data_IF_009507293421
#
_entry.id   IF_009507293421
#
_cell.length_a   1.000
_cell.length_b   1.000
_cell.length_c   1.000
_cell.angle_alpha   90.00
_cell.angle_beta   90.00
_cell.angle_gamma   90.00
#
_symmetry.space_group_name_H-M   'P 1'
#
loop_
_entity.id
_entity.type
_entity.pdbx_description
1 polymer ?
#
# COMPACT_ATOMS: atom_id res chain seq x y z
N UNK A 1 -15.66 -9.57 -3.87
CA UNK A 1 -14.49 -10.22 -4.27
C UNK A 1 -13.34 -10.30 -4.55
N UNK A 2 -12.84 -8.96 -4.85
CA UNK A 2 -10.75 -9.04 -4.51
C UNK A 2 -10.64 -9.22 -2.95
N UNK A 3 -11.27 -8.89 -1.96
CA UNK A 3 -10.84 -9.20 -0.46
C UNK A 3 -10.94 -10.65 -0.14
N UNK A 4 -11.30 -11.92 -0.60
CA UNK A 4 -11.86 -12.98 -0.50
C UNK A 4 -10.73 -13.53 -1.59
N UNK A 5 -10.49 -12.99 -2.55
CA UNK A 5 -9.32 -13.67 -3.64
C UNK A 5 -7.59 -13.52 -3.17
N UNK A 6 -7.84 -12.14 -1.94
CA UNK A 6 -6.32 -11.86 -1.56
C UNK A 6 -6.42 -12.57 -0.45
N UNK A 7 -7.33 -12.84 -0.04
CA UNK A 7 -7.57 -13.50 1.64
C UNK A 7 -6.72 -15.08 0.82
N UNK A 8 -7.22 -16.07 0.01
CA UNK A 8 -7.38 -17.34 -0.38
C UNK A 8 -5.78 -17.48 -1.07
N UNK A 9 -5.35 -16.76 -1.89
CA UNK A 9 -4.40 -16.60 -2.40
C UNK A 9 -3.04 -16.46 -1.73
N UNK A 10 -3.03 -15.97 -0.43
CA UNK A 10 -2.27 -15.61 0.61
C UNK A 10 -0.78 -14.92 0.00
N UNK A 11 -0.64 -14.03 -0.93
CA UNK A 11 0.81 -13.82 -1.79
C UNK A 11 1.79 -13.37 -1.31
N UNK A 12 2.58 -13.84 -2.05
CA UNK A 12 3.86 -13.65 -0.94
C UNK A 12 4.55 -12.24 -1.19
N UNK A 13 3.72 -11.58 -2.19
CA UNK A 13 4.11 -9.94 -2.04
C UNK A 13 2.37 -9.23 -2.75
N UNK A 14 2.30 -8.32 -1.86
CA UNK A 14 1.41 -7.24 -2.06
C UNK A 14 1.60 -6.17 -2.83
N UNK A 15 1.66 -5.19 -3.80
CA UNK A 15 1.46 -3.93 -4.28
C UNK A 15 0.83 -3.07 -3.97
N UNK A 16 0.41 -1.89 -3.04
CA UNK A 16 -0.06 -1.17 -3.19
C UNK A 16 -0.06 0.42 -3.59
N UNK A 17 -0.83 0.74 -4.85
CA UNK A 17 -0.84 2.01 -6.10
C UNK A 17 -1.54 2.90 -4.99
N UNK A 18 -1.19 3.69 -4.26
CA UNK A 18 -1.39 5.01 -3.70
C UNK A 18 -1.52 6.20 -4.53
N UNK A 19 -2.43 6.39 -5.43
CA UNK A 19 -2.13 7.98 -6.05
C UNK A 19 -3.46 8.42 -5.68
N UNK A 20 -3.58 10.25 -5.53
CA UNK A 20 -4.36 10.83 -5.53
C UNK A 20 -5.44 10.71 -5.66
N UNK A 21 -5.64 10.08 -6.83
CA UNK A 21 -7.01 10.05 -7.83
C UNK A 21 -7.38 8.46 -7.92
N UNK A 22 -6.86 7.89 -7.51
CA UNK A 22 -7.17 6.70 -7.67
C UNK A 22 -8.56 5.77 -7.28
N UNK A 23 -8.83 6.13 -5.72
CA UNK A 23 -10.01 5.74 -5.85
C UNK A 23 -10.94 6.65 -5.77
N UNK A 24 -10.55 7.89 -5.76
CA UNK A 24 -12.17 9.19 -5.57
C UNK A 24 -12.66 9.14 -4.31
N UNK A 25 -11.92 8.67 -3.42
CA UNK A 25 -12.95 8.44 -2.26
C UNK A 25 -13.65 9.87 -1.62
N UNK A 26 -14.90 10.02 -1.62
CA UNK A 26 -16.03 10.67 -1.12
C UNK A 26 -16.38 10.38 0.32
N UNK A 27 -16.70 11.23 1.10
CA UNK A 27 -17.50 11.53 2.36
C UNK A 27 -18.23 10.03 2.61
N UNK A 28 -19.14 9.63 1.51
CA UNK A 28 -20.46 8.99 1.36
C UNK A 28 -20.02 7.60 0.65
N UNK A 29 -18.65 7.46 0.42
CA UNK A 29 -17.72 6.27 -0.14
C UNK A 29 -18.04 5.17 1.11
N UNK A 30 -18.15 3.72 1.10
CA UNK A 30 -17.89 2.24 1.20
C UNK A 30 -16.47 2.52 2.31
N UNK A 31 -16.31 1.95 3.44
CA UNK A 31 -15.12 2.46 4.07
C UNK A 31 -14.65 0.95 3.79
N UNK A 32 -15.19 0.16 4.31
CA UNK A 32 -14.94 -1.45 4.35
C UNK A 32 -13.35 -1.86 4.30
N UNK A 33 -13.10 -1.49 2.22
CA UNK A 33 -12.45 -1.59 1.71
C UNK A 33 -10.55 -1.15 2.50
N UNK A 34 -11.01 0.48 3.06
CA UNK A 34 -9.93 0.71 3.60
C UNK A 34 -9.58 0.67 4.54
N UNK A 35 -10.65 -0.08 5.94
CA UNK A 35 -10.08 -0.54 7.02
C UNK A 35 -9.54 -1.72 7.05
N UNK A 36 -10.41 -2.66 6.06
CA UNK A 36 -9.86 -4.00 5.84
C UNK A 36 -8.38 -4.10 5.42
N UNK A 37 -7.95 -3.37 4.55
CA UNK A 37 -6.61 -3.26 3.79
C UNK A 37 -5.71 -2.74 5.10
N UNK A 38 -5.89 -2.17 5.62
CA UNK A 38 -5.07 -1.50 6.94
C UNK A 38 -4.53 -2.52 7.67
N UNK A 39 -5.98 -3.32 8.73
CA UNK A 39 -5.60 -4.07 8.92
C UNK A 39 -4.99 -5.39 8.39
N UNK A 40 -5.62 -5.65 7.53
CA UNK A 40 -5.13 -6.78 6.55
C UNK A 40 -3.28 -7.13 6.38
N UNK A 41 -2.63 -5.73 5.75
CA UNK A 41 -1.43 -5.50 5.89
C UNK A 41 -0.93 -5.39 7.48
N UNK A 42 -1.35 -4.92 8.22
CA UNK A 42 -0.41 -4.69 9.17
C UNK A 42 -0.37 -6.35 10.08
N UNK A 43 -1.60 -7.05 9.84
CA UNK A 43 -1.45 -8.46 10.51
C UNK A 43 -0.44 -9.57 9.70
N UNK A 44 -0.23 -9.05 8.71
CA UNK A 44 0.03 -10.63 7.54
C UNK A 44 1.44 -10.21 6.80
N UNK A 45 1.50 -8.79 6.76
CA UNK A 45 2.77 -8.10 5.37
C UNK A 45 4.18 -7.11 6.60
N UNK A 46 5.06 -6.87 5.85
CA UNK A 46 5.62 -6.26 6.32
C UNK A 46 6.05 -5.00 5.01
N UNK A 47 6.64 -4.08 5.03
CA UNK A 47 7.17 -2.96 3.76
C UNK A 47 8.68 -3.39 3.37
N UNK A 48 8.26 -3.93 2.63
CA UNK A 48 9.88 -4.53 1.79
C UNK A 48 10.42 -3.49 0.66
N UNK A 49 9.93 -2.46 0.03
CA UNK A 49 9.92 -1.53 -0.96
C UNK A 49 9.18 -0.47 -0.39
N UNK A 50 9.57 0.74 -1.24
CA UNK A 50 8.79 1.81 -1.41
C UNK A 50 9.19 2.87 -2.83
N UNK A 51 8.12 3.26 -3.02
CA UNK A 51 8.61 4.22 -4.29
C UNK A 51 7.88 5.61 -4.06
N UNK A 52 8.36 6.69 -3.70
CA UNK A 52 8.01 8.07 -3.17
C UNK A 52 7.63 8.72 -4.88
N UNK A 53 6.76 9.37 -5.66
CA UNK A 53 6.89 9.82 -6.98
C UNK A 53 6.33 11.33 -6.31
N UNK A 54 7.51 11.89 -6.32
CA UNK A 54 7.61 13.42 -6.29
C UNK A 54 7.37 14.61 -7.63
N UNK A 55 6.87 15.78 -7.49
CA UNK A 55 6.60 16.14 -8.76
C UNK A 55 7.96 16.41 -10.24
N UNK A 56 9.22 16.24 -9.28
CA UNK A 56 10.17 16.66 -10.14
C UNK A 56 11.34 15.43 -10.08
N UNK A 57 10.94 14.04 -9.61
CA UNK A 57 11.92 12.95 -9.21
C UNK A 57 11.37 11.75 -8.06
N UNK A 58 11.48 10.50 -8.40
CA UNK A 58 11.23 9.57 -7.85
C UNK A 58 12.11 9.09 -6.81
N UNK A 59 11.92 8.89 -5.47
CA UNK A 59 12.62 8.03 -4.97
C UNK A 59 12.30 6.51 -4.81
N UNK A 60 13.59 6.11 -4.82
CA UNK A 60 13.13 3.88 -4.79
C UNK A 60 14.05 3.76 -3.46
N UNK A 61 13.32 2.70 -2.71
CA UNK A 61 13.72 2.31 -1.38
C UNK A 61 13.13 0.92 -1.29
N UNK A 62 13.87 -0.29 -1.74
CA UNK A 62 13.99 -1.53 -1.58
C UNK A 62 14.98 -2.07 -0.41
N UNK A 63 14.13 -2.72 0.58
CA UNK A 63 14.99 -3.35 1.57
C UNK A 63 15.20 -2.77 3.22
N UNK A 64 15.18 -1.44 2.92
CA UNK A 64 15.50 0.07 3.56
C UNK A 64 14.15 1.01 3.24
N UNK A 65 13.07 0.28 3.63
CA UNK A 65 12.17 1.63 3.90
C UNK A 65 12.30 2.71 4.98
N UNK A 66 12.16 3.80 4.60
CA UNK A 66 11.85 4.62 5.73
C UNK A 66 10.75 4.56 6.43
N UNK A 67 10.80 4.63 7.97
CA UNK A 67 9.17 5.06 8.41
C UNK A 67 8.48 6.51 8.27
N UNK A 68 9.44 7.74 7.60
CA UNK A 68 8.89 8.26 6.76
C UNK A 68 9.70 9.44 6.09
N UNK A 69 8.77 10.01 5.16
CA UNK A 69 9.37 10.96 3.79
C UNK A 69 8.52 12.64 4.61
N UNK A 70 9.63 12.94 4.14
CA UNK A 70 9.17 15.06 4.20
C UNK A 70 7.74 14.82 3.55
N UNK A 71 7.70 14.82 1.98
CA UNK A 71 6.74 14.62 1.04
C UNK A 71 5.88 13.10 0.59
N UNK A 72 4.76 13.00 0.99
CA UNK A 72 4.38 12.08 0.44
C UNK A 72 2.44 12.48 0.25
N UNK A 73 2.61 12.11 -1.46
CA UNK A 73 1.44 12.33 -2.69
C UNK A 73 1.43 11.02 -3.08
N UNK A 74 1.68 10.59 -4.15
CA UNK A 74 1.33 9.60 -4.76
C UNK A 74 2.61 8.70 -4.70
N UNK A 75 2.97 7.52 -4.35
CA UNK A 75 3.70 6.70 -3.95
C UNK A 75 3.10 4.83 -4.33
N UNK A 76 4.15 3.80 -3.78
CA UNK A 76 3.95 2.45 -4.45
C UNK A 76 4.42 1.72 -3.04
N UNK A 77 3.85 1.11 -2.30
CA UNK A 77 3.91 0.42 -1.23
C UNK A 77 3.92 -0.96 -1.46
N UNK A 78 5.69 -1.62 -1.40
CA UNK A 78 5.31 -2.92 -1.78
C UNK A 78 5.43 -3.97 -0.70
N UNK A 79 4.79 -4.80 -0.41
CA UNK A 79 4.84 -5.45 1.44
C UNK A 79 4.87 -6.75 0.72
N UNK A 80 6.25 -7.55 1.70
CA UNK A 80 6.55 -9.01 1.90
C UNK A 80 5.50 -9.44 2.79
N UNK A 81 4.70 -11.05 2.28
CA UNK A 81 3.37 -11.56 3.33
C UNK A 81 5.37 -11.77 4.69
N UNK A 82 4.63 -11.47 5.98
CA UNK A 82 5.25 -12.58 7.14
C UNK A 82 5.46 -14.37 6.96
N UNK A 83 6.35 -14.43 7.41
CA UNK A 83 6.27 -15.65 7.53
C UNK A 83 5.49 -16.52 8.50
#
# INVERSE_FOLDING_TARGET
EMIREIESARPRYLISVAMFYSWLRRPDSEPSIFTWVNEYMAQNYVADGFVNIMPRETDYYFGDVPPSVENLKNYILIYKRKS
#
